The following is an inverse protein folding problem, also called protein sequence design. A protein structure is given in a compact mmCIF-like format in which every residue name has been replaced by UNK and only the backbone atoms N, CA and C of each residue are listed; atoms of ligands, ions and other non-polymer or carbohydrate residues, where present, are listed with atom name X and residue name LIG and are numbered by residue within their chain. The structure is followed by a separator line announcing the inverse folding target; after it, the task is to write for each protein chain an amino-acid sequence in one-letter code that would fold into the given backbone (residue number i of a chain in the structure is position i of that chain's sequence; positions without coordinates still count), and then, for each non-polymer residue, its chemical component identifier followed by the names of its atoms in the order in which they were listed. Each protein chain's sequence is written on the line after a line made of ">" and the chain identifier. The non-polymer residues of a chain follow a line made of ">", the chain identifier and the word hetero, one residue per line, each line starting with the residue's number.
data_IF_640600626663
#
_entry.id   IF_640600626663
#
_cell.length_a   1.000
_cell.length_b   1.000
_cell.length_c   1.000
_cell.angle_alpha   90.00
_cell.angle_beta   90.00
_cell.angle_gamma   90.00
#
_symmetry.space_group_name_H-M   'P 1'
#
loop_
_entity.id
_entity.type
_entity.pdbx_description
1 polymer ?
#
# COMPACT_ATOMS: atom_id res chain seq x y z
N UNK A 1 -12.68 14.28 10.07
CA UNK A 1 -12.22 15.47 9.81
C UNK A 1 -11.24 14.37 9.15
N UNK A 2 -10.54 14.17 7.79
CA UNK A 2 -9.23 13.43 7.35
C UNK A 2 -8.48 14.70 7.54
N UNK A 3 -7.69 15.31 7.69
CA UNK A 3 -6.67 15.83 7.69
C UNK A 3 -5.77 16.22 6.03
N UNK A 4 -6.96 15.96 5.50
CA UNK A 4 -6.06 16.38 3.65
C UNK A 4 -5.24 17.21 3.58
N UNK A 5 -4.64 18.65 3.86
CA UNK A 5 -3.48 19.32 3.78
C UNK A 5 -2.12 18.59 4.43
N UNK A 6 -2.56 17.50 5.31
CA UNK A 6 -1.81 17.02 5.76
C UNK A 6 -1.24 15.62 5.02
N UNK A 7 -1.92 14.92 4.74
CA UNK A 7 -2.22 13.76 3.84
C UNK A 7 -1.13 14.13 2.25
N UNK A 8 -1.37 15.30 1.60
CA UNK A 8 -1.06 15.46 0.85
C UNK A 8 0.92 16.43 0.69
N UNK A 9 1.21 16.86 2.30
CA UNK A 9 2.12 17.35 2.02
C UNK A 9 3.12 15.85 2.90
N UNK A 10 2.52 14.83 3.50
CA UNK A 10 2.97 13.68 3.51
C UNK A 10 3.16 12.82 2.10
N UNK A 11 4.59 13.16 1.38
CA UNK A 11 5.34 12.63 0.06
C UNK A 11 4.94 11.47 0.52
N UNK A 12 4.04 10.40 -0.16
CA UNK A 12 3.88 8.88 0.43
C UNK A 12 4.90 8.67 -0.06
N UNK A 13 5.90 7.95 0.14
CA UNK A 13 7.44 7.99 0.14
C UNK A 13 7.76 6.52 -0.68
N UNK A 14 6.57 5.51 -1.01
CA UNK A 14 6.72 4.31 -1.73
C UNK A 14 5.54 4.35 -2.66
N UNK A 15 4.82 5.51 -2.67
CA UNK A 15 3.10 5.03 -3.48
C UNK A 15 4.12 6.07 -5.39
N UNK A 16 3.67 6.19 -5.97
CA UNK A 16 3.24 7.18 -7.26
C UNK A 16 2.20 7.35 -7.27
N UNK A 17 1.66 8.39 -8.42
CA UNK A 17 1.22 10.11 -8.14
C UNK A 17 0.18 9.30 -8.48
N UNK A 18 0.18 7.66 -9.31
CA UNK A 18 -1.11 7.23 -9.87
C UNK A 18 -1.40 5.86 -8.69
N UNK A 19 -1.07 5.62 -8.09
CA UNK A 19 -1.34 5.23 -6.50
C UNK A 19 -2.03 5.91 -5.54
N UNK A 20 -1.46 7.19 -5.05
CA UNK A 20 -2.10 8.49 -5.13
C UNK A 20 -3.87 8.77 -5.28
N UNK A 21 -3.52 8.60 -6.65
CA UNK A 21 -4.83 9.29 -7.22
C UNK A 21 -5.96 7.95 -7.02
N UNK A 22 -5.41 6.69 -6.52
CA UNK A 22 -6.81 5.97 -6.35
C UNK A 22 -7.48 6.43 -5.02
N UNK A 23 -6.05 6.38 -4.02
CA UNK A 23 -6.61 6.81 -2.64
C UNK A 23 -7.31 7.97 -2.28
N UNK A 24 -6.67 9.07 -3.32
CA UNK A 24 -7.56 10.19 -3.30
C UNK A 24 -8.96 9.81 -3.71
N UNK A 25 -9.57 9.32 -4.84
CA UNK A 25 -10.83 9.12 -5.38
C UNK A 25 -11.67 8.03 -4.49
N UNK A 26 -10.51 6.92 -3.66
CA UNK A 26 -11.64 6.44 -2.68
C UNK A 26 -12.00 7.28 -1.56
N UNK A 27 -10.91 8.13 -1.04
CA UNK A 27 -11.19 9.03 -0.13
C UNK A 27 -12.56 10.44 -0.63
N UNK A 28 -12.61 10.40 -1.70
CA UNK A 28 -13.70 11.24 -2.21
C UNK A 28 -14.82 10.74 -2.89
N UNK A 29 -14.67 9.59 -2.42
CA UNK A 29 -15.78 8.51 -2.75
C UNK A 29 -16.46 8.54 -4.17
N UNK A 30 -15.29 8.41 -5.08
CA UNK A 30 -15.32 8.96 -6.40
C UNK A 30 -14.67 8.05 -7.17
N UNK A 31 -14.17 6.46 -6.49
CA UNK A 31 -13.73 5.67 -6.91
C UNK A 31 -14.87 5.00 -7.73
N UNK A 32 -14.89 4.66 -8.73
CA UNK A 32 -15.76 3.88 -9.68
C UNK A 32 -15.83 2.01 -8.97
N UNK A 33 -17.04 1.72 -8.71
CA UNK A 33 -17.49 0.67 -8.43
C UNK A 33 -19.04 -0.26 -8.69
N UNK A 34 -19.09 -1.20 -9.14
CA UNK A 34 -20.13 -1.78 -9.79
C UNK A 34 -21.63 -1.02 -9.98
N UNK A 35 -21.50 -0.60 -8.35
CA UNK A 35 -23.00 0.40 -7.99
C UNK A 35 -22.78 1.65 -8.87
N UNK A 36 -21.92 2.37 -9.12
CA UNK A 36 -21.58 3.57 -9.69
C UNK A 36 -21.22 3.73 -11.14
N UNK A 37 -20.90 2.14 -11.65
CA UNK A 37 -20.36 2.14 -13.26
C UNK A 37 -21.14 1.27 -14.03
N UNK A 38 -22.51 1.56 -13.61
CA UNK A 38 -23.67 1.27 -14.95
C UNK A 38 -23.13 -0.56 -16.03
N UNK A 39 -22.49 -0.84 -15.06
CA UNK A 39 -21.57 -2.43 -15.55
C UNK A 39 -22.83 -3.20 -15.46
N UNK A 40 -23.31 -4.23 -15.98
CA UNK A 40 -23.64 -5.08 -15.68
C UNK A 40 -24.05 -5.98 -14.66
N UNK A 41 -24.56 -5.42 -13.57
CA UNK A 41 -24.58 -5.90 -12.50
C UNK A 41 -23.65 -5.52 -11.31
N UNK A 42 -24.75 -5.23 -10.29
CA UNK A 42 -24.53 -4.06 -9.22
C UNK A 42 -23.70 -5.18 -7.88
N UNK A 43 -23.40 -6.59 -8.20
CA UNK A 43 -22.84 -7.57 -6.80
C UNK A 43 -21.54 -7.48 -6.65
N UNK A 44 -21.08 -7.94 -5.84
CA UNK A 44 -19.87 -7.90 -5.57
C UNK A 44 -19.21 -9.22 -6.47
N UNK A 45 -18.16 -8.78 -7.00
CA UNK A 45 -17.49 -9.75 -7.80
C UNK A 45 -16.41 -10.79 -7.12
N UNK A 46 -16.70 -10.81 -5.84
CA UNK A 46 -16.26 -12.11 -5.35
C UNK A 46 -17.09 -13.34 -5.36
N UNK A 47 -17.26 -14.20 -5.60
CA UNK A 47 -18.22 -15.97 -5.98
C UNK A 47 -18.76 -15.95 -4.84
N UNK A 48 -20.24 -16.15 -4.93
CA UNK A 48 -21.29 -16.89 -3.80
C UNK A 48 -21.71 -15.18 -2.91
N UNK A 49 -20.80 -14.13 -3.37
CA UNK A 49 -21.53 -12.98 -2.72
C UNK A 49 -22.29 -12.67 -2.97
N UNK A 50 -23.43 -11.92 -2.60
CA UNK A 50 -25.08 -11.60 -3.29
C UNK A 50 -25.26 -10.03 -2.60
N UNK A 51 -23.87 -9.42 -2.22
CA UNK A 51 -24.16 -8.02 -1.71
C UNK A 51 -23.85 -6.81 -2.69
N UNK A 52 -24.23 -5.72 -2.32
CA UNK A 52 -23.66 -4.67 -3.45
C UNK A 52 -22.64 -4.46 -3.44
N UNK A 53 -21.97 -4.39 -4.51
CA UNK A 53 -20.44 -3.93 -4.41
C UNK A 53 -20.67 -2.68 -4.33
N UNK A 54 -19.97 -1.85 -3.04
CA UNK A 54 -19.88 -0.57 -3.20
C UNK A 54 -17.92 -0.54 -1.85
N UNK A 55 -17.64 0.66 -2.22
CA UNK A 55 -16.48 0.78 -1.16
C UNK A 55 -16.33 0.34 0.20
N UNK A 56 -17.53 0.51 0.71
CA UNK A 56 -17.60 0.00 2.35
C UNK A 56 -17.62 -1.65 2.44
N UNK A 57 -18.67 -1.98 1.18
CA UNK A 57 -18.50 -3.26 1.01
C UNK A 57 -17.01 -3.94 0.54
N UNK A 58 -16.16 -3.59 -0.21
CA UNK A 58 -15.11 -4.32 -0.78
C UNK A 58 -13.79 -4.10 0.51
N UNK A 59 -14.45 -3.30 1.98
CA UNK A 59 -13.50 -2.75 2.78
C UNK A 59 -13.86 -4.28 3.96
N UNK A 60 -15.15 -4.47 3.76
CA UNK A 60 -15.91 -5.44 4.58
C UNK A 60 -16.54 -6.24 4.55
N UNK A 61 -16.50 -7.02 3.15
CA UNK A 61 -16.86 -7.94 2.49
C UNK A 61 -15.60 -9.14 3.52
N UNK A 62 -16.73 -10.46 3.99
CA UNK A 62 -15.48 -10.86 4.81
C UNK A 62 -15.18 -11.77 4.06
N UNK A 63 -14.93 -12.50 2.64
CA UNK A 63 -13.97 -13.22 1.88
C UNK A 63 -12.60 -11.89 1.35
N UNK A 64 -12.73 -10.94 0.74
CA UNK A 64 -11.82 -9.93 0.67
C UNK A 64 -11.10 -9.19 2.17
N UNK A 65 -12.33 -9.49 2.91
CA UNK A 65 -11.45 -9.26 4.42
C UNK A 65 -10.28 -10.13 4.99
N UNK A 66 -10.86 -11.29 4.75
CA UNK A 66 -9.83 -12.52 5.48
C UNK A 66 -9.17 -12.83 4.28
N UNK A 67 -9.01 -12.85 3.20
CA UNK A 67 -8.11 -13.47 1.84
C UNK A 67 -7.24 -11.97 1.38
N UNK A 68 -7.56 -11.01 1.64
CA UNK A 68 -6.56 -9.53 1.47
C UNK A 68 -6.32 -8.82 2.70
N UNK A 69 -7.03 -8.55 2.97
CA UNK A 69 -7.08 -7.03 3.74
C UNK A 69 -6.39 -7.97 5.16
N UNK A 70 -6.38 -8.73 5.86
CA UNK A 70 -5.96 -9.32 7.12
C UNK A 70 -4.29 -9.88 6.29
N UNK A 71 -4.51 -10.62 5.36
CA UNK A 71 -2.80 -10.85 4.65
C UNK A 71 -2.03 -9.55 4.81
N UNK A 72 -2.63 -7.90 4.14
CA UNK A 72 -1.88 -7.14 4.11
C UNK A 72 -1.42 -6.43 5.11
N UNK A 73 -2.13 -6.47 6.46
CA UNK A 73 -2.19 -6.33 7.67
C UNK A 73 -0.68 -6.83 8.50
N UNK A 74 -0.98 -8.31 8.02
CA UNK A 74 -0.39 -9.27 8.70
C UNK A 74 1.33 -9.09 8.08
N UNK A 75 1.15 -8.71 6.76
CA UNK A 75 3.11 -7.96 5.91
C UNK A 75 3.18 -7.05 6.33
N UNK A 76 2.18 -6.00 7.06
CA UNK A 76 2.61 -4.90 7.43
C UNK A 76 3.29 -4.86 8.65
N UNK A 77 2.81 -5.54 9.45
CA UNK A 77 3.13 -5.79 10.73
C UNK A 77 4.53 -6.79 11.30
N UNK A 78 4.39 -7.39 9.68
CA UNK A 78 6.07 -8.21 9.64
C UNK A 78 7.00 -7.23 9.72
N UNK A 79 6.81 -6.55 8.96
CA UNK A 79 8.04 -5.31 8.60
C UNK A 79 7.62 -4.21 9.44
N UNK A 80 7.02 -4.70 11.21
CA UNK A 80 6.28 -3.43 12.30
C UNK A 80 5.87 -2.28 12.06
N UNK A 81 5.37 -2.06 10.88
CA UNK A 81 4.32 -1.21 10.45
C UNK A 81 3.47 -1.49 11.32
N UNK A 82 2.33 -0.09 12.37
CA UNK A 82 1.72 -0.46 12.76
C UNK A 82 0.48 -0.02 12.02
N UNK A 83 0.06 -1.33 11.71
CA UNK A 83 -1.18 -1.73 10.89
C UNK A 83 -2.59 -2.21 11.27
N UNK A 84 -4.11 -2.20 11.29
CA UNK A 84 -5.04 -2.26 11.76
C UNK A 84 -5.75 -2.86 10.48
N UNK A 85 -7.13 -3.87 10.48
CA UNK A 85 -7.93 -4.17 9.69
C UNK A 85 -9.15 -3.38 9.42
N UNK A 86 -8.84 -1.83 9.80
CA UNK A 86 -10.33 -0.90 10.00
C UNK A 86 -10.30 -0.13 8.47
N UNK A 87 -11.90 0.26 8.70
CA UNK A 87 -12.14 1.27 7.64
C UNK A 87 -11.48 2.18 7.44
N UNK A 88 -11.52 2.95 8.95
CA UNK A 88 -10.46 4.58 9.19
C UNK A 88 -8.99 4.27 8.81
N UNK A 89 -8.72 3.12 8.75
CA UNK A 89 -6.90 2.28 7.97
C UNK A 89 -6.76 2.62 7.15
N UNK A 90 -7.71 2.15 6.80
CA UNK A 90 -7.99 1.90 4.87
C UNK A 90 -7.84 3.29 4.68
N UNK A 91 -8.94 4.07 4.64
CA UNK A 91 -8.99 4.99 4.54
C UNK A 91 -7.43 6.33 4.86
N UNK A 92 -6.77 6.12 5.11
CA UNK A 92 -4.92 6.56 5.68
C UNK A 92 -5.11 7.15 6.85
N UNK A 93 -6.03 6.74 8.01
CA UNK A 93 -5.81 7.15 9.41
C UNK A 93 -5.69 5.92 10.07
N UNK A 94 -5.03 6.26 11.09
CA UNK A 94 -4.84 5.42 11.96
C UNK A 94 -4.96 5.99 13.79
N UNK A 95 -5.87 5.81 14.59
CA UNK A 95 -5.95 6.15 15.75
C UNK A 95 -6.45 7.42 15.59
N UNK A 96 -7.12 7.66 14.88
CA UNK A 96 -7.74 9.62 14.42
C UNK A 96 -6.72 10.70 14.06
N UNK A 97 -5.36 9.49 13.34
CA UNK A 97 -4.29 10.42 12.89
C UNK A 97 -3.98 9.99 11.49
N UNK A 98 -3.89 10.65 10.72
CA UNK A 98 -3.37 10.32 9.55
C UNK A 98 -1.70 9.63 9.63
N UNK A 99 -2.01 8.36 9.05
CA UNK A 99 -0.84 7.59 8.58
C UNK A 99 0.47 7.81 7.89
N UNK A 100 1.45 7.52 8.84
CA UNK A 100 2.91 7.70 7.81
C UNK A 100 2.83 7.56 6.49
N UNK A 101 4.06 8.04 5.73
CA UNK A 101 4.28 8.11 4.78
C UNK A 101 4.15 7.20 4.27
N UNK A 102 5.16 6.12 4.65
CA UNK A 102 5.30 4.39 4.50
C UNK A 102 3.87 3.67 4.48
N UNK A 103 3.26 3.50 5.32
CA UNK A 103 1.81 3.37 5.84
C UNK A 103 1.23 3.48 4.60
N UNK A 104 0.60 4.92 4.42
CA UNK A 104 -0.18 5.49 3.12
C UNK A 104 0.50 5.15 2.10
N UNK A 105 1.79 4.99 1.35
CA UNK A 105 1.91 4.05 0.47
C UNK A 105 1.52 2.58 0.60
N UNK A 106 2.03 1.87 1.22
CA UNK A 106 1.11 0.72 1.08
C UNK A 106 -0.39 0.20 0.96
N UNK A 107 -0.72 1.43 1.71
CA UNK A 107 -2.70 1.42 1.68
C UNK A 107 -3.15 2.07 0.05
N UNK A 108 -2.11 3.11 -0.56
CA UNK A 108 -2.18 3.40 -2.33
C UNK A 108 -2.17 2.16 -2.97
N UNK A 109 -1.66 1.81 -2.40
CA UNK A 109 -0.84 0.40 -3.59
C UNK A 109 -1.30 -0.66 -3.59
N UNK A 110 -2.22 -1.37 -1.89
CA UNK A 110 -3.01 -1.95 -1.65
C UNK A 110 -4.64 -2.12 -2.40
N UNK A 111 -4.99 -0.26 -2.51
CA UNK A 111 -6.03 -0.23 -2.91
C UNK A 111 -6.09 -0.33 -4.72
N UNK A 112 -4.90 0.24 -5.32
CA UNK A 112 -4.67 -0.07 -6.45
C UNK A 112 -4.61 -1.47 -6.78
N UNK A 113 -4.03 -2.65 -6.37
CA UNK A 113 -4.28 -3.87 -6.30
C UNK A 113 -5.66 -4.72 -6.33
N UNK A 114 -6.22 -3.73 -5.72
CA UNK A 114 -7.47 -4.70 -5.09
C UNK A 114 -8.27 -4.34 -6.69
N UNK A 115 -8.60 -3.08 -6.93
CA UNK A 115 -8.96 -2.25 -7.61
C UNK A 115 -9.30 -2.54 -9.10
N UNK A 116 -7.65 -2.40 -9.16
CA UNK A 116 -7.45 -3.40 -10.63
C UNK A 116 -7.83 -4.79 -10.65
N UNK A 117 -7.64 -5.74 -10.28
CA UNK A 117 -8.56 -6.62 -9.91
C UNK A 117 -9.86 -7.26 -9.89
N UNK A 118 -10.64 -6.02 -9.48
CA UNK A 118 -12.08 -5.67 -9.23
C UNK A 118 -12.57 -5.34 -10.43
N UNK A 119 -12.10 -4.36 -10.99
CA UNK A 119 -12.11 -3.69 -12.50
C UNK A 119 -12.43 -4.92 -13.32
N UNK A 120 -11.03 -5.58 -13.65
CA UNK A 120 -10.16 -6.90 -14.47
C UNK A 120 -11.96 -7.81 -14.34
N UNK A 121 -12.26 -8.30 -12.93
CA UNK A 121 -13.37 -9.24 -12.73
C UNK A 121 -14.44 -9.06 -13.23
N UNK A 122 -15.33 -7.56 -13.12
CA UNK A 122 -15.89 -7.09 -14.04
C UNK A 122 -15.86 -6.85 -15.78
N UNK A 123 -15.23 -6.84 -15.82
CA UNK A 123 -14.96 -6.41 -17.61
C UNK A 123 -14.96 -7.79 -18.36
N UNK A 124 -14.16 -8.92 -17.20
CA UNK A 124 -14.16 -10.53 -17.67
C UNK A 124 -15.51 -10.56 -17.55
N UNK A 125 -16.45 -10.72 -16.98
CA UNK A 125 -17.62 -11.72 -16.01
C UNK A 125 -17.26 -12.50 -14.98
N UNK A 126 -15.68 -12.48 -14.62
CA UNK A 126 -15.23 -13.57 -13.76
C UNK A 126 -15.06 -13.10 -12.50
N UNK A 127 -14.80 -14.09 -11.38
CA UNK A 127 -14.87 -14.03 -10.08
C UNK A 127 -13.58 -13.58 -9.62
N UNK A 128 -13.27 -12.93 -8.99
CA UNK A 128 -12.26 -11.58 -8.21
C UNK A 128 -11.39 -12.48 -7.69
N UNK A 129 -10.34 -12.60 -8.03
CA UNK A 129 -9.00 -12.95 -7.91
C UNK A 129 -7.94 -12.33 -6.77
N UNK A 130 -8.31 -13.00 -5.34
CA UNK A 130 -7.57 -11.91 -4.30
C UNK A 130 -6.08 -12.46 -4.10
N UNK A 131 -5.53 -13.84 -4.89
CA UNK A 131 -4.41 -14.35 -4.80
C UNK A 131 -3.59 -12.91 -5.79
N UNK A 132 -4.07 -13.03 -6.81
CA UNK A 132 -4.16 -12.37 -7.93
C UNK A 132 -3.26 -10.56 -7.33
N UNK A 133 -4.41 -9.71 -6.84
CA UNK A 133 -4.40 -8.68 -6.01
C UNK A 133 -3.46 -8.62 -4.89
N UNK A 134 -3.15 -10.00 -3.93
CA UNK A 134 -1.81 -9.76 -3.34
C UNK A 134 -0.47 -9.39 -3.23
N UNK A 135 -0.52 -10.64 -4.71
CA UNK A 135 0.55 -10.80 -5.03
C UNK A 135 1.24 -9.44 -6.13
N UNK A 136 0.40 -8.81 -6.50
CA UNK A 136 0.27 -7.54 -7.56
C UNK A 136 0.66 -6.40 -6.33
N UNK A 137 0.35 -6.07 -5.38
CA UNK A 137 0.23 -5.81 -3.98
C UNK A 137 1.80 -5.49 -3.63
N UNK A 138 2.01 -6.67 -3.27
CA UNK A 138 3.75 -7.08 -3.26
C UNK A 138 4.57 -7.09 -3.74
N UNK A 139 4.40 -7.34 -5.10
CA UNK A 139 5.41 -7.12 -5.88
C UNK A 139 5.58 -5.52 -6.32
N UNK A 140 4.71 -4.58 -6.49
CA UNK A 140 4.36 -2.97 -6.80
C UNK A 140 5.62 -2.79 -4.99
N UNK A 141 4.73 -2.95 -4.26
CA UNK A 141 5.33 -2.69 -2.66
C UNK A 141 6.94 -2.68 -2.92
N UNK A 142 7.40 -3.92 -3.41
CA UNK A 142 9.14 -4.10 -3.13
C UNK A 142 9.25 -3.11 -4.40
N UNK A 143 8.67 -2.86 -5.74
CA UNK A 143 9.61 -2.23 -6.85
C UNK A 143 9.38 -0.63 -6.37
N UNK A 144 8.82 -0.03 -5.50
CA UNK A 144 8.55 1.14 -4.92
C UNK A 144 9.66 1.22 -3.86
N UNK A 145 10.08 0.35 -3.10
CA UNK A 145 10.78 0.07 -1.88
C UNK A 145 12.51 0.39 -2.41
N UNK A 146 12.77 -0.69 -3.58
CA UNK A 146 13.59 -0.85 -4.77
C UNK A 146 14.23 0.70 -5.11
N UNK A 147 13.14 1.38 -5.84
CA UNK A 147 13.57 2.23 -6.64
C UNK A 147 13.69 3.49 -5.08
N UNK A 148 12.86 3.43 -3.93
CA UNK A 148 13.28 4.58 -3.18
C UNK A 148 14.24 4.22 -2.44
N UNK A 149 14.39 2.70 -1.81
CA UNK A 149 15.90 2.60 -1.49
C UNK A 149 17.48 3.38 -2.55
N UNK A 150 17.47 3.38 -3.62
CA UNK A 150 18.41 3.79 -4.60
C UNK A 150 18.31 5.37 -4.97
N UNK A 151 17.11 6.23 -4.55
CA UNK A 151 17.55 7.09 -4.00
C UNK A 151 18.04 7.86 -2.84
N UNK A 152 17.68 6.95 -1.87
CA UNK A 152 18.60 7.54 -0.37
C UNK A 152 19.68 6.90 -0.69
N UNK A 153 20.22 5.69 -0.71
CA UNK A 153 21.83 5.60 -1.26
C UNK A 153 22.34 7.13 -2.20
N UNK A 154 22.03 7.20 -3.49
CA UNK A 154 22.31 8.38 -3.79
C UNK A 154 22.32 10.16 -3.05
N UNK A 155 21.53 9.97 -2.53
CA UNK A 155 21.35 11.14 -1.58
C UNK A 155 22.27 10.99 -0.15
N UNK A 156 21.84 10.36 0.22
CA UNK A 156 23.57 9.47 1.09
C UNK A 156 24.74 9.46 0.78
N UNK A 157 25.14 9.16 -0.06
CA UNK A 157 26.40 9.46 -0.76
C UNK A 157 26.96 11.01 -0.91
N UNK A 158 25.69 11.80 -1.89
CA UNK A 158 26.40 13.20 -1.80
C UNK A 158 25.80 13.76 -0.47
N UNK A 159 25.42 14.04 0.77
CA UNK A 159 25.26 14.59 1.80
C UNK A 159 26.97 14.00 2.63
N UNK A 160 27.57 12.85 2.83
CA UNK A 160 28.69 12.44 2.95
C UNK A 160 29.83 12.88 2.36
N UNK A 161 29.71 13.31 1.11
CA UNK A 161 30.84 14.32 0.37
C UNK A 161 31.10 15.24 1.09
N UNK A 162 29.67 15.95 0.90
CA UNK A 162 29.68 17.63 1.84
C UNK A 162 29.55 18.12 2.92
N UNK A 163 29.13 17.28 3.40
CA UNK A 163 28.80 17.57 5.38
C UNK A 163 28.86 16.01 6.07
N UNK A 164 30.18 16.20 5.73
CA UNK A 164 30.36 14.45 7.05
C UNK A 164 30.14 14.46 8.48
N UNK A 165 30.27 15.85 9.33
CA UNK A 165 29.69 15.90 10.38
C UNK A 165 28.06 16.26 10.73
N UNK A 166 27.50 16.03 9.84
CA UNK A 166 25.74 16.18 9.77
C UNK A 166 25.19 14.72 9.72
N UNK A 167 26.37 14.00 9.24
CA UNK A 167 25.36 12.58 8.36
C UNK A 167 25.67 11.71 9.58
N UNK A 168 26.21 11.91 11.02
CA UNK A 168 26.27 11.19 12.40
C UNK A 168 24.79 10.67 12.81
N UNK A 169 23.95 11.59 12.60
CA UNK A 169 22.22 12.05 12.79
C UNK A 169 21.48 11.38 12.21
N UNK A 170 21.66 10.98 10.89
CA UNK A 170 20.78 10.68 9.96
C UNK A 170 20.61 9.45 9.70
N UNK A 171 21.52 8.48 10.27
CA UNK A 171 21.79 6.94 9.79
C UNK A 171 20.27 6.58 11.17
N UNK A 172 20.69 7.21 12.22
CA UNK A 172 19.86 6.89 13.40
C UNK A 172 18.54 7.20 13.36
N UNK A 173 17.82 7.87 12.50
CA UNK A 173 16.36 8.70 12.33
C UNK A 173 15.68 7.80 10.88
N UNK A 174 16.56 6.88 10.22
CA UNK A 174 16.51 5.74 9.24
C UNK A 174 16.75 4.47 9.29
N UNK A 175 17.02 3.96 10.86
CA UNK A 175 17.19 2.67 11.17
C UNK A 175 16.54 2.19 11.71
N UNK A 176 14.99 2.70 11.90
CA UNK A 176 13.77 2.12 11.74
C UNK A 176 12.71 2.21 10.83
N UNK A 177 13.12 2.26 9.51
CA UNK A 177 12.37 2.36 8.69
C UNK A 177 12.70 0.53 7.69
N UNK A 178 11.64 0.41 7.70
CA UNK A 178 11.24 -0.98 8.33
C UNK A 178 10.92 -2.21 7.00
N UNK A 179 10.70 -1.20 5.67
CA UNK A 179 11.11 -1.97 4.65
C UNK A 179 12.71 -1.65 3.87
N UNK A 180 13.63 -0.85 4.77
CA UNK A 180 14.99 -0.57 4.29
C UNK A 180 15.64 -0.66 5.45
N UNK A 181 16.75 -1.68 5.17
CA UNK A 181 17.72 -1.41 6.48
C UNK A 181 19.27 -1.00 5.70
N UNK A 182 19.88 -0.69 6.70
CA UNK A 182 21.03 0.34 6.74
C UNK A 182 22.46 -1.03 6.72
N UNK A 183 22.95 -1.32 5.71
CA UNK A 183 23.61 -1.99 5.78
C UNK A 183 25.21 -1.69 6.92
N UNK A 184 26.04 -2.27 7.17
CA UNK A 184 27.88 -2.40 7.85
C UNK A 184 28.52 -1.12 7.12
N UNK A 185 28.30 -0.99 5.21
CA UNK A 185 29.01 -0.06 5.07
C UNK A 185 28.42 1.26 4.91
N UNK A 186 26.98 1.57 5.62
CA UNK A 186 26.37 2.30 5.78
C UNK A 186 25.67 3.20 4.58
N UNK A 187 25.46 2.18 3.56
CA UNK A 187 24.72 1.77 2.56
C UNK A 187 23.51 1.37 2.83
N UNK A 188 22.08 1.56 2.02
CA UNK A 188 20.62 0.91 2.09
C UNK A 188 20.50 0.07 1.23
N UNK A 189 19.91 -1.05 1.84
CA UNK A 189 19.45 -2.04 1.62
C UNK A 189 18.13 -2.76 1.27
N UNK A 190 17.39 -2.71 0.54
CA UNK A 190 15.52 -3.61 0.60
C UNK A 190 15.70 -4.76 1.44
N UNK A 191 15.27 -4.99 2.47
CA UNK A 191 14.56 -5.66 3.49
C UNK A 191 14.43 -7.60 2.62
N UNK A 192 15.35 -8.39 3.32
CA UNK A 192 15.25 -9.35 1.92
C UNK A 192 14.27 -10.70 2.12
N UNK A 193 13.29 -10.55 3.56
CA UNK A 193 12.10 -10.82 3.31
C UNK A 193 10.84 -10.49 2.29
N UNK A 194 11.19 -9.17 2.11
CA UNK A 194 10.37 -8.67 1.13
C UNK A 194 10.09 -9.27 -0.28
N UNK A 195 11.70 -10.31 -0.80
CA UNK A 195 11.44 -10.71 -2.07
C UNK A 195 10.87 -12.27 -1.67
N UNK A 196 11.47 -12.55 -0.71
CA UNK A 196 10.76 -13.82 0.03
C UNK A 196 9.35 -13.84 0.00
N UNK A 197 8.56 -13.12 0.33
CA UNK A 197 7.11 -12.47 1.00
C UNK A 197 6.76 -12.42 -0.36
N UNK A 198 7.45 -11.85 -1.72
CA UNK A 198 6.60 -11.47 -3.37
C UNK A 198 6.67 -12.65 -3.90
N UNK A 199 7.66 -13.79 -3.51
CA UNK A 199 8.15 -15.10 -4.41
C UNK A 199 6.41 -16.16 -3.40
N UNK A 200 6.48 -16.14 -2.33
CA UNK A 200 5.59 -16.77 -1.53
C UNK A 200 4.13 -16.18 -1.88
N UNK A 201 4.04 -15.54 -2.54
CA UNK A 201 2.68 -14.97 -3.04
C UNK A 201 2.24 -14.73 -3.89
N UNK A 202 2.92 -15.23 -4.98
CA UNK A 202 3.01 -15.82 -6.32
C UNK A 202 1.82 -16.84 -6.69
N UNK A 203 0.57 -16.61 -7.54
CA UNK A 203 -0.36 -17.15 -7.63
C UNK A 203 -0.28 -18.63 -8.79
#
# INVERSE_FOLDING_TARGET
>A
DVPWKKMWKAKAMYASPRDMAVLLKLQHRTLWVAKNGGMNGTQCAVHGCMHEENMQHLMSCPTIKRDYWDKIVQYLQHFNIAAENTEEFWLGCLRGKTAGGETLGAIAIAWRALYAEVTKAHAEDKSLRLDRAYFTFTRLLLGRVKAHGAKWRRWYNNQRLWQPSKTKHFPQQHRNKKFIQLEADATYAVHPDMEAKMIAARP
#
